data_IF_615903595596
#
_entry.id   IF_615903595596
#
_cell.length_a   1.000
_cell.length_b   1.000
_cell.length_c   1.000
_cell.angle_alpha   90.00
_cell.angle_beta   90.00
_cell.angle_gamma   90.00
#
_symmetry.space_group_name_H-M   'P 1'
#
loop_
_entity.id
_entity.type
_entity.pdbx_description
1 polymer ?
#
# COMPACT_ATOMS: atom_id res chain seq x y z
N UNK A 1 4.32 -5.08 -44.55
CA UNK A 1 4.38 -6.02 -43.71
C UNK A 1 4.17 -5.08 -42.59
N UNK A 2 3.37 -4.91 -41.96
CA UNK A 2 3.49 -4.04 -40.77
C UNK A 2 3.12 -4.34 -39.83
N UNK A 3 4.58 -3.81 -38.66
CA UNK A 3 4.65 -4.23 -37.04
C UNK A 3 3.09 -3.56 -36.54
N UNK A 4 2.82 -4.48 -36.10
CA UNK A 4 1.53 -4.73 -35.12
C UNK A 4 2.24 -4.47 -33.51
N UNK A 5 2.15 -2.78 -33.24
CA UNK A 5 2.17 -2.82 -32.00
C UNK A 5 1.43 -3.50 -30.78
N UNK A 6 1.78 -4.40 -30.06
CA UNK A 6 1.18 -5.42 -29.55
C UNK A 6 1.21 -4.52 -28.32
N UNK A 7 0.18 -3.58 -27.84
CA UNK A 7 -0.75 -2.58 -27.23
C UNK A 7 -0.94 -3.57 -25.75
N UNK A 8 -0.26 -3.81 -24.93
CA UNK A 8 -0.15 -4.34 -23.73
C UNK A 8 -0.83 -3.40 -22.94
N UNK A 9 -1.45 -3.21 -23.00
CA UNK A 9 -2.09 -2.65 -21.15
C UNK A 9 -2.49 -4.02 -20.48
N UNK A 10 -0.58 -4.13 -20.34
CA UNK A 10 -0.70 -4.80 -18.85
C UNK A 10 -1.68 -4.33 -17.79
N UNK A 11 -2.94 -5.26 -17.42
CA UNK A 11 -3.61 -5.22 -16.04
C UNK A 11 -3.19 -4.84 -15.26
N UNK A 12 -2.65 -3.18 -14.83
CA UNK A 12 -1.81 -2.62 -13.47
C UNK A 12 -2.63 -3.24 -12.59
N UNK A 13 -2.20 -4.56 -12.25
CA UNK A 13 -2.58 -4.55 -10.76
C UNK A 13 -1.56 -4.67 -9.91
N UNK A 14 -1.71 -4.11 -8.97
CA UNK A 14 -0.34 -3.77 -7.43
C UNK A 14 0.02 -4.74 -7.04
N UNK A 15 1.20 -5.88 -7.14
CA UNK A 15 1.50 -6.54 -6.71
C UNK A 15 1.47 -6.74 -5.27
N UNK A 16 0.77 -7.81 -4.30
CA UNK A 16 0.25 -7.80 -2.85
C UNK A 16 1.58 -8.78 -2.55
N UNK A 17 1.79 -8.14 -1.41
CA UNK A 17 3.08 -8.88 -0.33
C UNK A 17 2.55 -9.03 0.83
N UNK A 18 2.57 -10.75 1.45
CA UNK A 18 1.83 -10.07 3.43
C UNK A 18 3.21 -10.58 4.13
N UNK A 19 3.69 -10.01 4.66
CA UNK A 19 5.15 -10.22 5.58
C UNK A 19 4.63 -10.85 6.93
N UNK A 20 5.08 -11.85 7.54
CA UNK A 20 4.15 -12.96 8.43
C UNK A 20 5.80 -12.78 9.60
N UNK A 21 5.85 -12.15 10.72
CA UNK A 21 6.71 -12.78 11.49
C UNK A 21 6.32 -13.56 12.53
N UNK A 22 7.10 -14.62 13.06
CA UNK A 22 7.33 -15.18 13.29
C UNK A 22 8.32 -15.55 14.56
N UNK A 23 8.00 -15.77 16.13
CA UNK A 23 9.30 -15.86 16.68
C UNK A 23 9.05 -16.92 17.66
N UNK A 24 9.94 -17.65 17.93
CA UNK A 24 10.26 -18.89 18.95
C UNK A 24 9.97 -18.95 20.96
N UNK A 25 10.63 -17.23 20.47
CA UNK A 25 9.92 -16.67 21.85
C UNK A 25 9.64 -15.68 22.23
N UNK A 26 9.52 -14.62 23.41
CA UNK A 26 8.80 -13.68 23.84
C UNK A 26 9.50 -12.09 22.89
N UNK A 27 9.96 -12.42 21.80
CA UNK A 27 10.72 -11.23 21.23
C UNK A 27 9.49 -10.30 19.93
N UNK A 28 8.91 -9.20 20.59
CA UNK A 28 7.88 -8.32 19.81
C UNK A 28 8.44 -7.92 18.37
N UNK A 29 8.07 -8.22 17.40
CA UNK A 29 8.42 -7.35 16.28
C UNK A 29 8.15 -5.95 16.09
N UNK A 30 8.77 -5.26 15.31
CA UNK A 30 8.54 -3.72 15.29
C UNK A 30 6.98 -2.94 15.15
N UNK A 31 6.52 -1.91 15.37
CA UNK A 31 5.24 -1.75 15.05
C UNK A 31 5.07 -0.51 14.55
N UNK A 32 6.47 0.26 14.38
CA UNK A 32 6.53 1.37 14.05
C UNK A 32 6.88 1.63 12.67
N UNK A 33 5.90 2.52 11.86
CA UNK A 33 5.44 2.64 10.40
C UNK A 33 7.00 2.73 10.08
N UNK A 34 7.84 3.81 10.76
CA UNK A 34 9.49 4.16 10.58
C UNK A 34 10.16 3.03 9.93
N UNK A 35 10.79 1.65 10.88
CA UNK A 35 11.30 1.31 11.27
C UNK A 35 10.60 -0.24 9.93
N UNK A 36 9.14 -0.18 9.46
CA UNK A 36 8.80 -1.22 9.04
C UNK A 36 8.86 -0.73 7.28
N UNK A 37 8.84 0.43 7.11
CA UNK A 37 9.34 1.22 6.44
C UNK A 37 10.60 1.08 5.67
N UNK A 38 11.40 1.18 6.45
CA UNK A 38 13.27 0.74 6.49
C UNK A 38 13.33 -0.81 5.86
N UNK A 39 12.10 -2.09 6.49
CA UNK A 39 12.30 -3.56 6.23
C UNK A 39 11.71 -3.24 4.61
N UNK A 40 10.37 -2.88 4.36
CA UNK A 40 10.06 -2.50 2.73
C UNK A 40 10.66 -1.84 1.71
N UNK A 41 11.28 -0.97 1.93
CA UNK A 41 12.35 -0.66 1.38
C UNK A 41 13.48 -1.14 0.61
N UNK A 42 14.47 -2.02 1.94
CA UNK A 42 15.19 -2.83 1.74
C UNK A 42 14.99 -3.96 1.08
N UNK A 43 14.08 -4.65 0.95
CA UNK A 43 13.80 -5.94 0.63
C UNK A 43 13.34 -5.61 -0.98
N UNK A 44 12.56 -4.58 -1.38
CA UNK A 44 12.16 -3.97 -2.33
C UNK A 44 13.08 -2.92 -2.92
N UNK A 45 14.61 -2.81 -2.74
CA UNK A 45 15.62 -1.51 -3.50
C UNK A 45 15.40 -2.06 -4.79
N UNK A 46 15.11 -0.74 -5.65
CA UNK A 46 15.27 0.74 -5.58
C UNK A 46 13.87 1.38 -4.87
N UNK A 47 12.96 0.74 -4.56
CA UNK A 47 11.32 1.15 -4.90
C UNK A 47 11.27 2.01 -3.40
N UNK A 48 10.23 3.07 -3.54
CA UNK A 48 10.44 3.86 -2.48
C UNK A 48 8.83 3.97 -1.62
N UNK A 49 8.55 4.16 -0.59
CA UNK A 49 7.37 4.69 -0.18
C UNK A 49 6.76 5.67 -0.47
N UNK A 50 5.43 5.29 -1.36
CA UNK A 50 4.59 6.40 -1.56
C UNK A 50 3.23 6.43 -1.12
N UNK A 51 2.80 5.70 -0.02
CA UNK A 51 2.21 5.32 1.13
C UNK A 51 2.08 4.68 1.59
N UNK A 52 1.14 4.70 2.80
CA UNK A 52 0.75 3.78 3.70
C UNK A 52 -0.04 3.83 4.51
N UNK A 53 -0.76 2.49 5.04
CA UNK A 53 -2.21 3.20 5.84
C UNK A 53 -1.77 2.17 7.10
N UNK A 54 -1.97 2.75 8.58
CA UNK A 54 -1.94 2.16 9.93
C UNK A 54 -3.50 2.09 10.43
N UNK A 55 -3.41 0.69 10.65
CA UNK A 55 -5.13 0.92 11.19
C UNK A 55 -5.63 0.71 12.47
N UNK A 56 -4.33 1.12 13.45
CA UNK A 56 -4.76 0.83 14.67
C UNK A 56 -4.68 2.30 14.87
N UNK A 57 -3.57 2.79 14.17
CA UNK A 57 -3.56 4.80 14.29
C UNK A 57 -5.00 5.20 13.70
N UNK A 58 -5.40 5.07 12.88
CA UNK A 58 -6.74 5.06 11.86
C UNK A 58 -5.90 6.02 11.07
N UNK A 59 -4.95 6.32 10.96
CA UNK A 59 -4.07 6.81 9.86
C UNK A 59 -3.26 6.34 8.78
N UNK A 60 -3.71 7.37 7.75
CA UNK A 60 -3.23 7.14 6.16
C UNK A 60 -2.63 8.42 5.23
N UNK A 61 -1.70 8.27 4.29
CA UNK A 61 -1.75 9.38 3.29
C UNK A 61 -2.76 9.55 2.62
N UNK A 62 -3.94 9.64 2.61
CA UNK A 62 -5.06 9.89 1.75
C UNK A 62 -4.62 11.14 1.41
N UNK A 63 -4.61 11.01 -0.59
CA UNK A 63 -4.41 11.99 -1.63
C UNK A 63 -5.70 12.80 -1.69
N UNK A 64 -6.82 12.29 -1.33
CA UNK A 64 -8.05 13.31 -0.87
C UNK A 64 -8.11 13.94 -0.19
N UNK A 65 -7.19 13.55 1.15
CA UNK A 65 -7.25 14.61 2.49
C UNK A 65 -6.61 16.05 2.10
N UNK A 66 -5.01 15.37 1.52
CA UNK A 66 -4.18 16.33 1.33
C UNK A 66 -4.71 17.45 0.28
N UNK A 67 -5.86 17.01 -0.72
CA UNK A 67 -6.37 18.39 -1.66
C UNK A 67 -7.72 18.89 -0.97
N UNK A 68 -8.09 18.33 0.69
CA UNK A 68 -9.10 19.14 1.01
C UNK A 68 -10.19 18.53 0.97
N UNK A 69 -10.50 17.38 -0.11
CA UNK A 69 -11.90 16.20 0.01
C UNK A 69 -11.77 15.50 0.93
N UNK A 70 -12.94 14.98 1.25
CA UNK A 70 -13.47 13.89 1.94
C UNK A 70 -12.70 12.81 1.87
N UNK A 71 -12.05 12.07 2.51
CA UNK A 71 -11.64 10.59 2.12
C UNK A 71 -12.30 9.45 1.95
N UNK A 72 -12.51 9.16 0.76
CA UNK A 72 -13.27 7.70 0.71
C UNK A 72 -13.52 6.46 1.43
N UNK A 73 -12.23 6.11 1.81
CA UNK A 73 -11.53 5.03 1.99
C UNK A 73 -12.14 4.47 3.74
N UNK A 74 -12.81 5.82 4.30
CA UNK A 74 -12.92 5.67 5.87
C UNK A 74 -14.46 5.10 5.71
N UNK A 75 -15.45 5.06 4.31
CA UNK A 75 -17.01 5.19 4.24
C UNK A 75 -17.21 3.54 4.34
N UNK A 76 -17.80 2.65 4.85
CA UNK A 76 -18.19 1.57 4.59
C UNK A 76 -18.32 0.76 2.99
N UNK A 77 -18.00 -0.24 2.99
CA UNK A 77 -17.80 -0.91 1.71
C UNK A 77 -19.13 -0.95 0.39
N UNK A 78 -20.24 -1.19 1.33
CA UNK A 78 -21.37 -0.87 0.64
C UNK A 78 -21.66 0.63 -0.13
N UNK A 79 -21.24 1.68 0.31
CA UNK A 79 -20.90 3.06 -0.11
C UNK A 79 -21.15 3.07 -1.10
N UNK A 80 -21.20 3.60 -2.34
CA UNK A 80 -20.92 3.77 -3.74
C UNK A 80 -20.34 4.66 -4.05
N UNK A 81 -19.23 5.61 -2.85
CA UNK A 81 -18.54 6.50 -3.11
C UNK A 81 -17.42 6.04 -2.71
N UNK A 82 -17.34 4.18 -1.62
CA UNK A 82 -16.06 3.81 -1.03
C UNK A 82 -15.01 3.69 -2.43
N UNK A 83 -13.89 3.83 -2.32
CA UNK A 83 -13.08 3.34 -3.03
C UNK A 83 -12.19 2.59 -2.52
N UNK A 84 -11.56 0.98 -2.80
CA UNK A 84 -10.35 0.62 -1.77
C UNK A 84 -8.78 1.44 -2.04
N UNK A 85 -8.75 1.68 -0.40
CA UNK A 85 -6.97 2.38 -0.79
C UNK A 85 -6.03 2.06 -1.58
N UNK A 86 -6.09 0.98 -1.89
CA UNK A 86 -4.85 0.15 -2.85
C UNK A 86 -5.30 0.64 -4.22
N UNK A 87 -6.50 0.69 -4.52
CA UNK A 87 -6.91 1.47 -5.82
C UNK A 87 -6.63 2.85 -5.87
N UNK A 88 -6.40 3.30 -4.90
CA UNK A 88 -6.26 5.31 -4.83
C UNK A 88 -4.40 4.99 -5.06
N UNK A 89 -3.84 4.43 -4.34
CA UNK A 89 -2.45 4.39 -4.28
C UNK A 89 -1.70 4.25 -5.11
N UNK A 90 -2.38 3.13 -5.89
CA UNK A 90 -2.00 2.45 -7.18
C UNK A 90 -2.09 3.48 -8.72
N UNK A 91 -3.29 4.52 -8.76
CA UNK A 91 -3.92 5.37 -9.45
C UNK A 91 -3.17 7.16 -9.40
N UNK A 92 -3.08 7.20 -8.11
CA UNK A 92 -2.36 8.59 -7.59
C UNK A 92 -1.40 8.48 -7.17
N UNK A 93 -0.58 7.22 -6.93
CA UNK A 93 1.00 7.29 -6.47
C UNK A 93 1.56 6.97 -7.03
N UNK A 94 0.73 6.03 -8.47
CA UNK A 94 1.92 4.79 -8.97
C UNK A 94 2.68 4.24 -8.25
N UNK A 95 1.93 3.15 -6.93
CA UNK A 95 2.37 2.28 -6.15
C UNK A 95 1.81 0.80 -7.13
N UNK A 96 3.40 0.50 -7.17
CA UNK A 96 3.47 -0.97 -7.56
C UNK A 96 3.55 -2.43 -6.75
N UNK A 97 3.60 -1.92 -5.43
CA UNK A 97 3.93 -2.54 -4.60
C UNK A 97 3.02 -2.72 -3.25
N UNK A 98 2.35 -3.30 -2.56
CA UNK A 98 1.69 -3.24 -1.56
C UNK A 98 2.39 -4.45 -0.36
N UNK A 99 2.63 -4.41 0.27
CA UNK A 99 3.49 -4.61 1.72
C UNK A 99 2.33 -4.85 2.69
N UNK A 100 2.18 -5.84 3.44
CA UNK A 100 1.01 -6.30 4.71
C UNK A 100 2.21 -6.48 5.18
N UNK A 101 2.08 -5.84 6.77
CA UNK A 101 2.86 -6.34 7.72
C UNK A 101 1.07 -6.88 8.77
N UNK A 102 0.83 -7.90 8.88
CA UNK A 102 -0.56 -8.17 9.85
C UNK A 102 0.46 -8.14 10.85
N UNK A 103 1.18 -8.41 11.41
CA UNK A 103 1.76 -8.42 13.11
C UNK A 103 1.37 -6.66 13.60
N UNK A 104 1.63 -6.03 13.11
CA UNK A 104 1.47 -4.34 13.25
C UNK A 104 0.54 -3.73 13.19
N UNK A 105 -0.56 -4.31 11.97
CA UNK A 105 -1.35 -3.93 11.27
C UNK A 105 -1.43 -2.70 10.41
N UNK A 106 -0.36 -3.03 9.64
CA UNK A 106 -0.07 -1.63 8.65
C UNK A 106 0.21 -2.36 7.28
N UNK A 107 -0.01 -1.51 6.47
CA UNK A 107 0.25 -1.75 4.90
C UNK A 107 0.96 -0.58 4.62
N UNK A 108 2.26 -1.26 3.32
CA UNK A 108 2.74 0.32 3.13
C UNK A 108 3.05 0.24 1.05
N UNK A 109 2.76 1.22 0.74
CA UNK A 109 2.98 1.33 -0.76
C UNK A 109 3.61 1.40 -1.38
N UNK A 110 5.05 1.05 -2.12
CA UNK A 110 6.11 1.44 -2.76
C UNK A 110 5.62 1.50 -4.03
N UNK A 111 6.81 2.58 -5.11
CA UNK A 111 6.51 2.37 -6.48
C UNK A 111 8.16 2.26 -6.68
#
# INVERSE_FOLDING_TARGET
MTRERTNRTANMAIDKVTLHVETDGDSRASEIIADLRTVAETLYFPMKLVGFWDYQAGMHLCPHEERGEACPHNLPKDDPQYVDYAVTMQRERRANIQVIFPHASVTIFLS
#
